data_IF_274994432498
#
_entry.id   IF_274994432498
#
_cell.length_a   1.000
_cell.length_b   1.000
_cell.length_c   1.000
_cell.angle_alpha   90.00
_cell.angle_beta   90.00
_cell.angle_gamma   90.00
#
_symmetry.space_group_name_H-M   'P 1'
#
loop_
_entity.id
_entity.type
_entity.pdbx_description
1 polymer ?
#
# COMPACT_ATOMS: atom_id res chain seq x y z
N UNK A 1 16.62 -3.89 17.46
CA UNK A 1 17.87 -3.61 17.28
C UNK A 1 17.96 -4.77 15.65
N UNK A 2 17.21 -5.73 16.30
CA UNK A 2 17.57 -6.48 15.18
C UNK A 2 17.28 -6.37 13.57
N UNK A 3 16.50 -5.78 12.82
CA UNK A 3 16.49 -5.34 11.66
C UNK A 3 17.18 -4.76 11.03
N UNK A 4 18.73 -4.42 11.42
CA UNK A 4 19.47 -3.64 10.58
C UNK A 4 20.73 -4.80 10.38
N UNK A 5 20.80 -5.73 11.06
CA UNK A 5 21.52 -6.66 10.63
C UNK A 5 21.19 -8.15 9.53
N UNK A 6 20.15 -7.88 9.09
CA UNK A 6 19.28 -8.75 7.99
C UNK A 6 20.36 -8.55 6.83
N UNK A 7 20.41 -7.12 6.62
CA UNK A 7 20.35 -6.64 4.88
C UNK A 7 22.14 -6.81 4.85
N UNK A 8 23.25 -6.70 5.49
CA UNK A 8 24.00 -7.10 6.23
C UNK A 8 24.70 -8.74 5.57
N UNK A 9 23.89 -9.54 6.30
CA UNK A 9 24.46 -11.19 6.13
C UNK A 9 24.21 -11.41 4.63
N UNK A 10 22.57 -10.82 4.22
CA UNK A 10 22.29 -10.99 3.24
C UNK A 10 23.22 -10.83 1.78
N UNK A 11 23.96 -9.54 2.19
CA UNK A 11 24.99 -8.64 0.92
C UNK A 11 26.04 -9.47 1.45
N UNK A 12 26.55 -10.04 2.43
CA UNK A 12 27.86 -10.67 2.61
C UNK A 12 27.53 -12.15 2.15
N UNK A 13 26.54 -13.07 1.76
CA UNK A 13 26.01 -14.15 1.44
C UNK A 13 25.65 -14.01 0.16
N UNK A 14 25.32 -13.09 -0.44
CA UNK A 14 25.37 -12.81 -2.11
C UNK A 14 26.50 -12.25 -2.47
N UNK A 15 27.19 -11.79 -1.96
CA UNK A 15 28.68 -11.61 -2.54
C UNK A 15 29.87 -12.93 -2.91
N UNK A 16 29.52 -13.63 -1.44
CA UNK A 16 30.02 -14.88 -1.31
C UNK A 16 29.30 -15.92 -2.60
N UNK A 17 28.06 -15.80 -2.87
CA UNK A 17 27.90 -16.42 -4.01
C UNK A 17 28.74 -15.83 -5.67
N UNK A 18 29.10 -14.60 -5.73
CA UNK A 18 29.71 -14.24 -6.73
C UNK A 18 31.24 -15.08 -6.70
N UNK A 19 31.75 -14.55 -5.89
CA UNK A 19 33.40 -14.60 -5.39
C UNK A 19 33.54 -16.44 -5.36
N UNK A 20 32.59 -17.48 -5.46
CA UNK A 20 32.70 -18.76 -5.90
C UNK A 20 32.20 -18.95 -7.21
N UNK A 21 31.67 -18.00 -7.68
CA UNK A 21 31.27 -18.42 -9.38
C UNK A 21 30.00 -19.04 -9.48
N UNK A 22 29.24 -18.75 -8.21
CA UNK A 22 27.71 -18.99 -8.54
C UNK A 22 27.13 -17.82 -8.79
N UNK A 23 26.35 -17.74 -10.28
CA UNK A 23 26.18 -16.74 -10.42
C UNK A 23 24.36 -16.65 -9.46
N UNK A 24 24.16 -15.73 -9.27
CA UNK A 24 22.77 -14.95 -8.53
C UNK A 24 21.77 -15.23 -9.46
N UNK A 25 20.69 -15.96 -9.55
CA UNK A 25 19.18 -15.73 -9.73
C UNK A 25 18.68 -14.93 -9.67
N UNK A 26 16.64 -15.19 -10.34
CA UNK A 26 16.35 -14.17 -9.88
C UNK A 26 15.65 -13.85 -8.08
N UNK A 27 15.75 -15.02 -7.78
CA UNK A 27 15.37 -15.15 -6.16
C UNK A 27 15.98 -14.68 -5.42
N UNK A 28 17.35 -14.23 -5.61
CA UNK A 28 18.62 -14.40 -4.75
C UNK A 28 18.38 -12.83 -5.79
N UNK A 29 18.20 -12.17 -6.38
CA UNK A 29 17.96 -10.87 -6.51
C UNK A 29 17.20 -10.01 -5.87
N UNK A 30 15.88 -10.72 -5.66
CA UNK A 30 15.06 -10.26 -5.35
C UNK A 30 14.70 -10.29 -3.70
N UNK A 31 15.85 -11.25 -3.12
CA UNK A 31 15.89 -11.53 -1.67
C UNK A 31 16.69 -10.43 -1.37
N UNK A 32 17.69 -9.84 -2.11
CA UNK A 32 18.05 -8.94 -1.61
C UNK A 32 17.79 -7.38 -1.75
N UNK A 33 16.93 -7.06 -2.95
CA UNK A 33 16.46 -5.92 -3.01
C UNK A 33 15.38 -5.63 -2.04
N UNK A 34 14.44 -6.76 -1.60
CA UNK A 34 13.81 -6.96 0.00
C UNK A 34 14.54 -6.56 1.20
N UNK A 35 15.86 -7.08 1.25
CA UNK A 35 16.60 -7.26 2.23
C UNK A 35 17.05 -5.47 2.84
N UNK A 36 17.17 -4.59 1.39
CA UNK A 36 17.63 -3.73 1.49
C UNK A 36 16.05 -2.27 1.81
N UNK A 37 15.35 -2.94 0.96
CA UNK A 37 13.66 -2.15 1.19
C UNK A 37 13.24 -2.28 2.63
N UNK A 38 13.46 -3.04 3.04
CA UNK A 38 12.83 -3.38 4.58
C UNK A 38 14.12 -2.43 5.11
N UNK A 39 15.65 -1.91 5.02
CA UNK A 39 16.47 -1.38 5.81
C UNK A 39 16.27 0.25 5.29
N UNK A 40 15.23 0.64 4.39
CA UNK A 40 15.36 2.15 3.90
C UNK A 40 16.57 2.11 3.03
N UNK A 41 17.24 1.46 2.68
CA UNK A 41 18.40 1.82 1.62
C UNK A 41 18.36 1.90 0.20
N UNK A 42 17.66 2.11 -0.35
CA UNK A 42 16.95 2.58 -1.11
C UNK A 42 17.85 2.49 -2.93
N UNK A 43 18.60 3.61 -2.57
CA UNK A 43 19.80 3.26 -3.75
C UNK A 43 20.52 2.20 -3.40
N UNK A 44 21.22 1.30 -2.79
CA UNK A 44 21.38 -0.27 -2.60
C UNK A 44 20.61 -1.15 -3.37
N UNK A 45 19.22 -1.09 -3.26
CA UNK A 45 18.39 -1.81 -3.49
C UNK A 45 18.20 -1.27 -5.12
N UNK A 46 18.51 -0.07 -5.74
CA UNK A 46 18.62 -0.02 -7.06
C UNK A 46 19.67 -0.50 -7.68
N UNK A 47 20.78 -0.06 -6.98
CA UNK A 47 22.14 -1.24 -7.78
C UNK A 47 21.94 -2.59 -7.56
N UNK A 48 21.12 -3.50 -6.98
CA UNK A 48 20.67 -4.56 -7.23
C UNK A 48 19.64 -5.08 -7.90
N UNK A 49 18.99 -3.76 -8.37
CA UNK A 49 17.99 -3.94 -9.55
C UNK A 49 18.92 -3.90 -11.07
N UNK A 50 19.49 -3.06 -11.05
CA UNK A 50 20.65 -2.39 -11.91
C UNK A 50 21.23 -3.71 -12.09
N UNK A 51 21.77 -4.19 -11.33
CA UNK A 51 22.83 -5.49 -11.47
C UNK A 51 21.83 -6.96 -12.23
N UNK A 52 21.08 -6.97 -11.42
CA UNK A 52 20.20 -8.01 -12.22
C UNK A 52 19.56 -7.97 -13.51
N UNK A 53 19.77 -6.88 -13.87
CA UNK A 53 19.13 -6.68 -15.60
C UNK A 53 20.66 -6.71 -16.51
N UNK A 54 21.61 -6.06 -15.83
CA UNK A 54 22.87 -6.47 -16.52
C UNK A 54 23.78 -7.99 -16.52
N UNK A 55 22.84 -8.91 -15.74
CA UNK A 55 22.99 -10.32 -15.85
C UNK A 55 22.10 -10.85 -16.39
N UNK A 56 21.06 -10.14 -17.14
CA UNK A 56 20.04 -10.88 -18.49
C UNK A 56 19.35 -11.19 -17.82
N UNK A 57 18.86 -11.06 -16.06
CA UNK A 57 17.72 -11.72 -14.85
C UNK A 57 16.72 -10.85 -15.72
N UNK A 58 15.31 -10.92 -15.64
CA UNK A 58 13.94 -10.27 -16.03
C UNK A 58 13.22 -10.11 -14.76
N UNK A 59 13.30 -8.84 -14.39
CA UNK A 59 12.38 -8.04 -13.00
C UNK A 59 10.98 -9.04 -13.31
N UNK A 60 10.16 -9.29 -12.66
CA UNK A 60 9.23 -9.72 -12.50
C UNK A 60 7.78 -8.84 -11.55
N UNK A 61 6.76 -9.20 -11.17
CA UNK A 61 6.10 -7.96 -10.78
C UNK A 61 6.73 -7.89 -9.23
N UNK A 62 7.13 -9.34 -8.35
CA UNK A 62 7.64 -9.10 -7.43
C UNK A 62 9.10 -8.54 -7.00
N UNK A 63 9.58 -8.31 -8.13
CA UNK A 63 11.09 -7.76 -8.23
C UNK A 63 10.21 -5.46 -7.77
N UNK A 64 9.80 -5.69 -8.77
CA UNK A 64 9.04 -3.98 -9.20
C UNK A 64 8.75 -3.63 -7.35
N UNK A 65 7.67 -4.92 -6.98
CA UNK A 65 7.13 -4.38 -6.00
C UNK A 65 7.77 -4.18 -4.81
N UNK A 66 8.92 -4.92 -4.55
CA UNK A 66 10.38 -4.58 -3.74
C UNK A 66 10.92 -3.39 -3.77
N UNK A 67 11.12 -2.81 -5.25
CA UNK A 67 11.85 -1.53 -5.46
C UNK A 67 10.68 -0.57 -5.03
N UNK A 68 9.33 -0.39 -5.62
CA UNK A 68 8.59 0.13 -5.57
C UNK A 68 8.20 0.73 -3.52
N UNK A 69 8.40 -0.35 -3.14
CA UNK A 69 8.25 -0.69 -1.69
C UNK A 69 9.61 0.40 -0.91
N UNK A 70 10.94 -0.73 -1.43
CA UNK A 70 12.21 0.54 -1.13
C UNK A 70 11.99 2.16 -1.02
N UNK A 71 11.69 2.51 -2.19
CA UNK A 71 11.00 3.80 -2.69
C UNK A 71 10.52 4.91 -2.02
N UNK A 72 9.17 3.79 -1.37
CA UNK A 72 8.14 4.19 -0.44
C UNK A 72 8.39 4.24 0.66
N UNK A 73 9.51 3.55 1.15
CA UNK A 73 9.50 3.95 2.67
C UNK A 73 10.72 4.89 2.73
N UNK A 74 11.49 5.28 2.20
CA UNK A 74 12.52 6.32 1.45
C UNK A 74 11.58 7.55 0.99
N UNK A 75 10.60 7.33 1.16
CA UNK A 75 9.62 9.40 0.48
C UNK A 75 10.28 9.54 -0.58
N UNK A 76 11.51 8.41 -1.70
CA UNK A 76 11.17 8.68 -2.98
C UNK A 76 10.14 8.41 -3.87
N UNK A 77 8.76 9.48 -3.88
CA UNK A 77 8.12 9.39 -4.71
C UNK A 77 8.25 9.47 -6.40
N UNK A 78 8.88 10.16 -6.83
CA UNK A 78 9.06 10.34 -8.20
C UNK A 78 9.84 8.72 -8.63
N UNK A 79 10.84 8.28 -8.15
CA UNK A 79 11.99 7.27 -8.06
C UNK A 79 10.61 6.01 -8.37
N UNK A 80 9.59 5.80 -7.31
CA UNK A 80 8.19 5.01 -6.98
C UNK A 80 7.66 4.67 -8.23
N UNK A 81 7.13 5.76 -8.89
CA UNK A 81 6.56 6.05 -9.98
C UNK A 81 7.39 5.77 -10.98
N UNK A 82 8.01 6.06 -11.57
CA UNK A 82 9.35 5.83 -12.27
C UNK A 82 9.14 3.84 -12.47
N UNK A 83 9.48 3.50 -11.07
CA UNK A 83 9.30 2.47 -11.49
C UNK A 83 7.48 1.58 -11.58
N UNK A 84 6.68 1.81 -11.27
CA UNK A 84 5.38 1.85 -12.12
C UNK A 84 5.40 1.83 -13.66
N UNK A 85 5.90 2.88 -14.29
CA UNK A 85 6.09 2.60 -15.12
C UNK A 85 6.89 2.60 -16.26
N UNK A 86 8.22 1.86 -15.52
CA UNK A 86 8.73 0.44 -16.22
C UNK A 86 8.39 -0.63 -16.02
N UNK A 87 7.33 -1.04 -14.79
CA UNK A 87 6.24 -2.41 -14.45
C UNK A 87 5.88 -1.98 -16.42
N UNK A 88 4.82 -1.20 -16.39
CA UNK A 88 3.95 -1.04 -17.65
C UNK A 88 4.74 -1.06 -18.66
N UNK A 89 5.73 -0.19 -19.07
CA UNK A 89 6.61 -0.17 -20.27
C UNK A 89 7.13 -2.18 -20.67
N UNK A 90 7.68 -2.86 -19.55
CA UNK A 90 7.74 -4.14 -19.43
C UNK A 90 6.08 -5.06 -19.86
N UNK A 91 5.71 -4.30 -20.17
CA UNK A 91 4.24 -5.31 -20.35
C UNK A 91 3.88 -6.14 -18.75
N UNK A 92 4.28 -5.68 -18.12
CA UNK A 92 4.09 -6.39 -16.65
C UNK A 92 2.92 -5.35 -16.22
N UNK A 93 1.34 -5.81 -16.09
CA UNK A 93 0.58 -4.89 -15.19
C UNK A 93 0.56 -5.05 -13.40
N UNK A 94 0.51 -3.11 -13.15
CA UNK A 94 0.65 -3.44 -11.70
C UNK A 94 -0.79 -4.11 -11.03
N UNK A 95 -0.42 -4.60 -9.71
CA UNK A 95 -1.57 -4.56 -9.04
C UNK A 95 -1.68 -3.95 -7.51
N UNK A 96 -2.96 -4.33 -7.07
CA UNK A 96 -2.87 -2.92 -6.08
C UNK A 96 -1.99 -2.94 -4.95
N UNK A 97 -1.06 -4.27 -4.39
CA UNK A 97 0.17 -3.56 -3.69
C UNK A 97 1.42 -2.40 -4.36
N UNK A 98 1.48 -2.43 -5.88
CA UNK A 98 2.23 -1.11 -6.43
C UNK A 98 1.90 -0.06 -6.30
N UNK A 99 0.44 0.00 -6.67
CA UNK A 99 -0.23 1.07 -6.44
C UNK A 99 -0.22 2.09 -4.62
N UNK A 100 -0.24 0.28 -3.84
CA UNK A 100 -0.70 1.38 -2.22
C UNK A 100 0.27 1.86 -1.94
N UNK A 101 1.49 1.29 -1.98
CA UNK A 101 3.13 1.65 -1.58
C UNK A 101 3.32 3.09 -2.13
N UNK A 102 2.74 3.50 -3.71
CA UNK A 102 2.85 4.44 -4.62
C UNK A 102 2.05 5.28 -3.48
N UNK A 103 1.21 5.23 -3.81
CA UNK A 103 -0.49 6.24 -2.83
C UNK A 103 0.31 6.61 -1.39
N UNK A 104 1.03 5.62 -0.53
CA UNK A 104 1.14 5.60 1.04
C UNK A 104 2.57 6.98 0.72
N UNK A 105 3.64 6.63 -0.37
CA UNK A 105 4.85 7.26 -0.57
C UNK A 105 4.10 8.94 -0.70
N UNK A 106 3.11 9.05 -1.58
CA UNK A 106 2.96 10.44 -1.63
C UNK A 106 1.94 11.18 -0.31
N UNK A 107 0.98 10.21 0.52
CA UNK A 107 0.61 10.72 1.88
C UNK A 107 1.63 10.81 2.67
N UNK A 108 2.54 9.78 2.99
CA UNK A 108 3.84 10.64 3.59
C UNK A 108 4.54 11.88 3.68
N UNK A 109 4.47 12.36 2.07
CA UNK A 109 5.19 13.55 1.79
C UNK A 109 4.27 14.46 1.39
N UNK A 110 2.96 14.72 2.16
CA UNK A 110 1.88 15.63 2.47
C UNK A 110 1.80 16.17 0.71
N UNK A 111 1.69 15.04 -0.70
CA UNK A 111 1.38 15.12 -1.35
C UNK A 111 0.24 14.55 -2.07
N UNK A 112 -1.22 14.94 -0.88
CA UNK A 112 -2.62 14.42 -1.37
C UNK A 112 -3.15 14.37 -2.80
N UNK A 113 -2.83 15.39 -3.58
CA UNK A 113 -3.06 16.01 -5.27
C UNK A 113 -2.55 14.62 -6.11
N UNK A 114 -1.33 14.07 -5.76
CA UNK A 114 -0.51 13.18 -6.37
C UNK A 114 -1.14 11.84 -6.07
N UNK A 115 -1.29 11.32 -4.66
CA UNK A 115 -2.42 10.29 -4.45
C UNK A 115 -3.32 9.98 -4.77
N UNK A 116 -4.19 11.06 -5.20
CA UNK A 116 -5.30 10.97 -5.69
C UNK A 116 -5.18 10.59 -6.94
N UNK A 117 -4.55 11.25 -8.10
CA UNK A 117 -4.13 11.34 -9.16
C UNK A 117 -3.65 9.65 -9.34
N UNK A 118 -3.04 9.15 -8.80
CA UNK A 118 -2.05 7.38 -8.79
C UNK A 118 -4.11 6.87 -8.46
N UNK A 119 -4.56 7.34 -7.52
CA UNK A 119 -5.66 6.47 -7.06
C UNK A 119 -6.84 6.10 -7.93
N UNK A 120 -6.41 7.53 -8.52
CA UNK A 120 -7.64 7.26 -10.38
C UNK A 120 -7.30 6.33 -10.98
N UNK A 121 -5.64 7.00 -11.41
CA UNK A 121 -5.42 6.13 -12.37
C UNK A 121 -5.43 4.49 -12.25
N UNK A 122 -5.53 3.92 -10.59
CA UNK A 122 -5.64 2.71 -11.06
C UNK A 122 -6.90 2.39 -10.78
N UNK A 123 -8.21 2.75 -10.66
CA UNK A 123 -9.35 2.65 -11.00
C UNK A 123 -9.54 2.21 -12.43
N UNK A 124 -8.95 3.50 -13.17
CA UNK A 124 -8.88 3.66 -14.73
C UNK A 124 -8.18 1.83 -15.58
N UNK A 125 -7.45 1.56 -14.98
CA UNK A 125 -6.87 0.45 -15.59
C UNK A 125 -7.77 -0.90 -14.92
N UNK A 126 -8.66 -0.84 -13.97
CA UNK A 126 -9.26 -1.68 -13.51
C UNK A 126 -8.92 -2.13 -12.08
N UNK A 127 -8.21 -1.66 -11.38
CA UNK A 127 -7.62 -2.48 -10.54
C UNK A 127 -8.29 -1.35 -9.05
N UNK A 128 -8.66 -2.39 -7.89
CA UNK A 128 -9.42 -2.28 -7.39
C UNK A 128 -8.66 -1.61 -6.20
N UNK A 129 -9.41 -0.40 -5.14
CA UNK A 129 -8.63 -0.27 -4.08
C UNK A 129 -8.80 -1.00 -2.90
N UNK A 130 -8.12 -1.28 -2.28
CA UNK A 130 -8.37 -2.17 -0.50
C UNK A 130 -8.09 -1.29 0.51
N UNK A 131 -8.78 -1.89 1.14
CA UNK A 131 -8.92 -1.20 2.84
C UNK A 131 -8.14 -0.37 3.14
N UNK A 132 -6.62 -1.04 3.04
CA UNK A 132 -5.72 -0.01 3.62
C UNK A 132 -5.72 1.14 2.65
N UNK A 133 -5.48 1.17 1.72
CA UNK A 133 -5.51 2.50 0.61
C UNK A 133 -6.81 3.23 0.62
N UNK A 134 -7.86 2.66 0.94
CA UNK A 134 -9.33 3.66 1.27
C UNK A 134 -8.70 4.50 1.99
N UNK A 135 -8.30 3.56 3.76
CA UNK A 135 -8.28 4.21 4.99
C UNK A 135 -7.32 5.21 4.94
N UNK A 136 -6.22 5.01 4.59
CA UNK A 136 -5.42 6.10 4.58
C UNK A 136 -5.64 7.28 3.27
N UNK A 137 -6.33 7.43 2.44
CA UNK A 137 -6.82 8.58 1.73
C UNK A 137 -7.89 8.91 2.12
N UNK A 138 -9.04 8.25 3.18
CA UNK A 138 -10.09 8.92 3.94
C UNK A 138 -9.53 9.59 4.54
N UNK A 139 -8.72 9.50 5.67
CA UNK A 139 -8.01 10.05 7.00
C UNK A 139 -7.49 11.24 6.09
N UNK A 140 -6.56 11.12 5.07
CA UNK A 140 -5.28 12.30 4.16
C UNK A 140 -7.02 13.24 3.77
N UNK A 141 -7.94 13.04 3.34
CA UNK A 141 -8.98 14.35 2.94
C UNK A 141 -9.56 14.86 4.51
N UNK A 142 -9.53 13.71 5.37
CA UNK A 142 -10.25 14.38 6.43
C UNK A 142 -9.34 15.27 7.31
N UNK A 143 -8.02 15.13 7.76
CA UNK A 143 -6.99 16.02 7.73
C UNK A 143 -7.20 17.49 7.18
N UNK A 144 -6.90 17.09 5.64
CA UNK A 144 -6.95 18.28 4.98
C UNK A 144 -8.81 18.67 4.69
N UNK A 145 -9.31 19.00 5.13
CA UNK A 145 -10.57 19.38 4.23
C UNK A 145 -11.08 19.28 3.24
N UNK A 146 -10.63 18.15 2.79
CA UNK A 146 -11.11 17.78 1.17
C UNK A 146 -12.52 16.95 0.96
N UNK A 147 -13.53 17.35 1.62
CA UNK A 147 -15.14 16.61 1.68
C UNK A 147 -14.87 15.93 0.48
N UNK A 148 -15.27 16.77 -0.25
CA UNK A 148 -15.84 16.61 -1.67
C UNK A 148 -15.05 14.86 -2.62
N UNK A 149 -13.93 14.67 -2.87
CA UNK A 149 -12.92 14.11 -2.92
C UNK A 149 -13.15 12.53 -2.04
N UNK A 150 -13.33 12.93 -0.14
CA UNK A 150 -13.40 12.02 0.19
C UNK A 150 -15.43 11.60 0.38
N UNK A 151 -15.78 12.38 0.32
CA UNK A 151 -17.20 11.38 -0.17
C UNK A 151 -17.07 10.49 -1.62
N UNK A 152 -16.42 10.96 -2.33
CA UNK A 152 -16.59 10.66 -3.55
C UNK A 152 -15.87 9.21 -3.75
N UNK A 153 -14.42 9.26 -2.89
CA UNK A 153 -13.97 7.86 -2.55
C UNK A 153 -14.83 7.08 -2.03
N UNK A 154 -15.58 7.50 -1.15
CA UNK A 154 -16.23 6.51 -0.05
C UNK A 154 -17.29 6.14 -1.39
N UNK A 155 -18.29 6.56 -1.89
CA UNK A 155 -19.17 6.24 -3.12
C UNK A 155 -18.59 4.99 -4.02
N UNK A 156 -17.31 5.53 -4.48
CA UNK A 156 -17.00 4.93 -5.68
C UNK A 156 -16.53 3.08 -5.35
N UNK A 157 -15.92 3.36 -3.75
CA UNK A 157 -15.33 2.24 -3.02
C UNK A 157 -16.45 1.51 -2.47
N UNK A 158 -17.33 1.88 -2.04
CA UNK A 158 -18.34 1.11 -0.96
C UNK A 158 -19.48 0.49 -1.49
N UNK A 159 -19.58 0.56 -3.06
CA UNK A 159 -20.13 -1.31 -3.87
C UNK A 159 -19.29 -2.00 -4.01
N UNK A 160 -17.80 -2.08 -3.40
CA UNK A 160 -16.92 -3.27 -4.43
C UNK A 160 -16.38 -3.74 -3.39
N UNK A 161 -16.21 -2.66 -1.89
CA UNK A 161 -15.26 -3.12 -0.33
C UNK A 161 -15.98 -2.92 0.27
N UNK A 162 -16.27 -3.60 1.72
CA UNK A 162 -16.88 -3.89 2.31
C UNK A 162 -16.48 -2.77 3.82
N UNK A 163 -17.21 -1.34 4.21
CA UNK A 163 -16.33 -0.65 4.80
C UNK A 163 -15.93 -1.12 5.96
N UNK A 164 -15.22 -0.53 6.94
CA UNK A 164 -15.28 -0.66 8.16
C UNK A 164 -15.74 -0.06 8.68
N UNK A 165 -15.11 0.17 10.28
CA UNK A 165 -16.04 1.16 11.32
C UNK A 165 -15.03 2.35 11.13
N UNK A 166 -13.86 2.37 10.74
CA UNK A 166 -13.10 3.75 10.24
C UNK A 166 -13.49 4.48 9.03
N UNK A 167 -13.79 3.78 8.36
CA UNK A 167 -14.42 4.12 7.06
C UNK A 167 -15.40 4.67 6.80
N UNK A 168 -16.70 4.18 7.91
CA UNK A 168 -18.16 4.17 8.16
C UNK A 168 -18.25 5.91 9.21
N UNK A 169 -17.19 5.81 10.09
CA UNK A 169 -16.62 6.66 10.59
C UNK A 169 -16.53 8.13 10.10
N UNK A 170 -15.34 7.82 9.28
CA UNK A 170 -15.06 9.30 8.65
C UNK A 170 -16.13 9.88 7.31
N UNK A 171 -16.52 8.78 6.71
CA UNK A 171 -17.53 9.33 5.54
C UNK A 171 -18.75 9.78 6.61
N UNK A 172 -18.93 9.36 7.71
CA UNK A 172 -20.21 10.35 8.57
C UNK A 172 -19.54 11.36 8.60
N UNK A 173 -18.76 12.24 9.03
CA UNK A 173 -17.66 13.39 8.98
C UNK A 173 -17.62 14.06 8.26
N UNK A 174 -17.25 13.72 7.05
CA UNK A 174 -17.22 14.17 5.65
C UNK A 174 -18.77 14.91 5.26
N UNK A 175 -19.89 13.87 5.12
CA UNK A 175 -21.38 13.95 5.31
C UNK A 175 -21.78 15.27 5.71
N UNK A 176 -21.42 15.03 7.44
CA UNK A 176 -22.30 16.09 8.32
C UNK A 176 -20.96 17.58 7.70
N UNK A 177 -19.79 17.85 7.15
CA UNK A 177 -19.48 18.75 6.98
C UNK A 177 -19.95 19.48 5.42
N UNK A 178 -19.97 18.34 4.48
CA UNK A 178 -20.75 19.01 3.24
C UNK A 178 -22.26 19.31 3.84
N UNK A 179 -23.26 19.23 4.41
CA UNK A 179 -24.49 19.65 5.17
C UNK A 179 -25.64 18.31 4.79
N UNK A 180 -24.95 17.47 3.87
CA UNK A 180 -26.04 15.82 3.14
C UNK A 180 -26.45 15.04 4.48
N UNK A 181 -27.16 16.09 5.47
CA UNK A 181 -27.92 15.02 6.91
C UNK A 181 -28.36 13.79 6.49
N UNK A 182 -29.28 13.55 5.38
CA UNK A 182 -29.45 12.35 4.75
C UNK A 182 -28.34 11.15 4.55
N UNK A 183 -28.09 11.53 3.84
CA UNK A 183 -26.26 10.61 3.67
C UNK A 183 -25.71 10.13 5.02
N UNK A 184 -25.20 11.21 5.67
CA UNK A 184 -24.83 11.22 7.06
C UNK A 184 -25.69 10.05 7.93
N UNK A 185 -27.31 10.17 7.81
CA UNK A 185 -28.24 9.25 8.85
C UNK A 185 -27.74 7.79 8.27
N UNK A 186 -28.08 7.82 6.91
CA UNK A 186 -27.59 6.32 6.16
C UNK A 186 -26.34 5.70 7.07
N UNK A 187 -25.33 6.87 7.04
CA UNK A 187 -24.20 5.85 7.36
C UNK A 187 -24.16 5.80 8.62
N UNK A 188 -24.64 6.37 9.29
CA UNK A 188 -24.98 6.66 11.05
C UNK A 188 -25.87 4.81 11.61
N UNK A 189 -26.74 4.73 10.42
CA UNK A 189 -27.43 3.29 10.89
C UNK A 189 -26.47 2.38 10.31
N UNK A 190 -25.63 2.10 8.93
CA UNK A 190 -24.62 1.05 9.03
C UNK A 190 -23.87 0.95 10.04
N UNK A 191 -22.83 1.71 10.56
CA UNK A 191 -22.84 2.18 12.16
C UNK A 191 -23.19 1.43 13.04
N UNK A 192 -24.02 1.56 13.18
CA UNK A 192 -24.82 1.05 14.34
C UNK A 192 -25.44 -0.15 14.00
N UNK A 193 -25.09 -0.99 12.92
CA UNK A 193 -25.29 -2.69 12.36
C UNK A 193 -23.91 -3.42 12.70
N UNK A 194 -23.18 -2.36 12.14
CA UNK A 194 -21.45 -2.90 12.51
C UNK A 194 -21.43 -2.95 14.10
N UNK A 195 -21.82 -2.17 14.76
CA UNK A 195 -21.48 -1.85 16.49
C UNK A 195 -22.41 -3.34 16.77
N UNK A 196 -23.84 -3.54 16.98
CA UNK A 196 -24.44 -4.74 16.88
C UNK A 196 -24.00 -6.14 16.90
N UNK A 197 -23.07 -5.82 15.89
CA UNK A 197 -22.50 -7.46 14.83
C UNK A 197 -21.54 -7.61 16.19
N UNK A 198 -20.75 -6.39 16.57
CA UNK A 198 -19.46 -6.44 17.03
C UNK A 198 -19.27 -6.84 18.16
N UNK A 199 -20.98 -6.67 19.21
CA UNK A 199 -21.12 -6.95 20.56
C UNK A 199 -21.83 -7.92 20.70
N UNK A 200 -22.58 -8.97 19.46
CA UNK A 200 -23.18 -10.29 19.36
C UNK A 200 -21.94 -11.12 19.28
N UNK A 201 -20.85 -11.08 18.87
CA UNK A 201 -19.65 -11.76 18.65
C UNK A 201 -19.10 -11.30 20.28
N UNK A 202 -18.64 -10.70 20.70
CA UNK A 202 -17.85 -10.26 22.30
C UNK A 202 -19.48 -11.42 22.77
N UNK A 203 -20.25 -11.59 22.67
CA UNK A 203 -21.03 -12.29 24.04
C UNK A 203 -21.11 -13.97 23.70
N UNK A 204 -20.52 -14.37 22.39
CA UNK A 204 -20.50 -15.38 21.95
C UNK A 204 -19.37 -15.99 22.42
N UNK A 205 -18.25 -15.28 22.41
CA UNK A 205 -17.09 -15.63 23.39
C UNK A 205 -16.98 -15.11 24.81
N UNK A 206 -17.87 -15.51 25.33
CA UNK A 206 -18.07 -14.94 26.66
C UNK A 206 -18.79 -15.97 27.31
N UNK A 207 -18.74 -17.26 26.81
CA UNK A 207 -19.61 -18.46 27.21
C UNK A 207 -18.15 -19.29 27.51
N UNK A 208 -17.64 -19.13 28.30
CA UNK A 208 -16.60 -19.44 28.88
C UNK A 208 -17.15 -19.91 30.32
N UNK A 209 -17.04 -21.53 30.62
CA UNK A 209 -18.10 -21.90 31.78
C UNK A 209 -17.60 -21.78 32.73
N UNK A 210 -18.66 -21.74 34.07
CA UNK A 210 -18.10 -21.82 35.33
C UNK A 210 -17.85 -23.46 35.83
N UNK A 211 -16.93 -23.94 36.05
CA UNK A 211 -16.38 -25.09 36.89
C UNK A 211 -16.63 -24.19 38.55
#
# INVERSE_FOLDING_TARGET
MERLGRHQEASSLFDRMKEVGIMPGKISFNSMINAYATSRLHDEAEIVFQEMQSHGQVPDSTTYLALIRSYSESRCCSKAEKAIQMMLSSGITPSCPHFSHLIFAFLKADQIDEAQRICSQMQEIGVAVDLACCRAMMRAYLEHGRVDEGISLFETTCGSLKPDSFILSAAFHLYEHSGSEPEAGDVLEAIGLHGASFLRNLKVGSKLEPT
#
